data_IF_775804540126
#
_entry.id   IF_775804540126
#
_cell.length_a   1.000
_cell.length_b   1.000
_cell.length_c   1.000
_cell.angle_alpha   90.00
_cell.angle_beta   90.00
_cell.angle_gamma   90.00
#
_symmetry.space_group_name_H-M   'P 1'
#
loop_
_entity.id
_entity.type
_entity.pdbx_description
1 polymer ?
#
# COMPACT_ATOMS: atom_id res chain seq x y z
N UNK A 1 20.56 1.59 -21.86
CA UNK A 1 20.72 0.33 -21.16
C UNK A 1 21.58 0.96 -19.82
N UNK A 2 22.41 1.55 -19.48
CA UNK A 2 23.55 1.50 -18.62
C UNK A 2 22.51 2.26 -17.30
N UNK A 3 21.57 2.84 -17.30
CA UNK A 3 20.64 3.87 -16.03
C UNK A 3 20.26 2.99 -15.26
N UNK A 4 19.17 1.56 -16.52
CA UNK A 4 18.82 1.15 -15.64
C UNK A 4 19.46 -0.18 -15.07
N UNK A 5 20.61 -0.30 -15.12
CA UNK A 5 21.48 -1.39 -14.73
C UNK A 5 22.36 -0.62 -13.10
N UNK A 6 22.17 0.44 -13.60
CA UNK A 6 22.56 1.55 -11.85
C UNK A 6 21.75 1.39 -10.92
N UNK A 7 20.26 1.48 -11.11
CA UNK A 7 19.74 1.84 -10.22
C UNK A 7 18.98 0.46 -9.76
N UNK A 8 18.48 -0.98 -10.52
CA UNK A 8 18.79 -2.06 -9.45
C UNK A 8 19.89 -2.14 -9.05
N UNK A 9 21.70 -1.89 -9.19
CA UNK A 9 22.40 -2.37 -8.47
C UNK A 9 22.02 -1.27 -6.75
N UNK A 10 21.60 -0.52 -6.40
CA UNK A 10 21.43 0.54 -5.60
C UNK A 10 20.12 -0.49 -4.54
N UNK A 11 19.41 -0.93 -5.34
CA UNK A 11 18.16 -1.70 -4.06
C UNK A 11 19.39 -3.10 -3.63
N UNK A 12 20.01 -3.78 -4.61
CA UNK A 12 20.51 -4.91 -3.75
C UNK A 12 21.64 -4.64 -2.91
N UNK A 13 22.16 -3.12 -3.24
CA UNK A 13 23.52 -3.09 -2.34
C UNK A 13 22.82 -2.36 -0.94
N UNK A 14 21.23 -1.56 -0.98
CA UNK A 14 20.78 -1.67 0.34
C UNK A 14 20.53 -3.05 1.01
N UNK A 15 20.03 -3.94 0.47
CA UNK A 15 19.75 -5.05 1.26
C UNK A 15 20.54 -6.09 0.90
N UNK A 16 22.12 -5.49 1.01
CA UNK A 16 23.43 -6.33 1.39
C UNK A 16 23.56 -5.78 2.97
N UNK A 17 23.19 -4.73 2.96
CA UNK A 17 23.49 -3.78 4.52
C UNK A 17 22.89 -4.48 5.57
N UNK A 18 23.66 -4.87 6.92
CA UNK A 18 22.98 -5.33 7.80
C UNK A 18 21.71 -5.08 8.54
N UNK A 19 22.04 -3.95 8.46
CA UNK A 19 20.32 -3.03 9.40
C UNK A 19 20.11 -1.84 8.62
N UNK A 20 19.61 -2.30 7.42
CA UNK A 20 18.60 -1.01 6.52
C UNK A 20 17.29 -0.82 7.06
N UNK A 21 16.90 0.35 6.75
CA UNK A 21 15.36 0.50 7.18
C UNK A 21 14.60 0.33 5.58
N UNK A 22 13.13 0.06 6.18
CA UNK A 22 12.32 0.30 4.81
C UNK A 22 11.93 2.00 3.98
N UNK A 23 12.70 2.80 4.86
CA UNK A 23 12.69 4.24 4.94
C UNK A 23 13.64 4.31 3.12
N UNK A 24 15.07 3.91 3.76
CA UNK A 24 16.28 4.06 2.70
C UNK A 24 15.24 3.23 1.51
N UNK A 25 14.75 2.06 1.50
CA UNK A 25 14.40 1.15 0.41
C UNK A 25 13.35 1.88 -0.31
N UNK A 26 12.62 2.94 -0.05
CA UNK A 26 11.40 3.73 -0.31
C UNK A 26 12.07 4.86 -1.15
N UNK A 27 12.76 5.11 -0.78
CA UNK A 27 13.85 6.22 -1.17
C UNK A 27 14.52 6.06 -2.85
N UNK A 28 14.76 4.73 -2.92
CA UNK A 28 15.47 4.27 -4.36
C UNK A 28 14.18 4.63 -5.49
N UNK A 29 14.79 5.43 -6.58
CA UNK A 29 14.02 5.23 -7.67
C UNK A 29 13.78 4.26 -8.43
N UNK A 30 14.26 3.17 -8.46
CA UNK A 30 14.12 1.62 -9.43
C UNK A 30 13.26 1.21 -8.29
N UNK A 31 12.60 1.21 -7.15
CA UNK A 31 11.90 0.75 -6.23
C UNK A 31 10.54 -0.12 -7.18
N UNK A 32 9.88 0.41 -7.35
CA UNK A 32 8.63 -0.01 -8.12
C UNK A 32 9.13 -0.56 -9.55
N UNK A 33 9.98 -0.44 -10.48
CA UNK A 33 10.68 -1.01 -11.10
C UNK A 33 11.30 -2.63 -10.59
N UNK A 34 11.97 -2.56 -9.69
CA UNK A 34 12.23 -3.87 -9.08
C UNK A 34 11.29 -4.42 -8.57
N UNK A 35 10.49 -4.03 -8.21
CA UNK A 35 9.34 -4.94 -7.88
C UNK A 35 8.20 -5.20 -8.85
N UNK A 36 7.91 -4.77 -9.86
CA UNK A 36 7.52 -5.44 -11.21
C UNK A 36 8.63 -6.37 -11.90
N UNK A 37 9.84 -6.08 -11.62
CA UNK A 37 10.68 -7.38 -12.41
C UNK A 37 11.00 -8.21 -11.80
N UNK A 38 9.75 -8.55 -10.09
CA UNK A 38 9.88 -9.52 -8.95
C UNK A 38 11.28 -9.63 -8.27
N UNK A 39 11.62 -8.65 -8.35
CA UNK A 39 12.97 -9.40 -7.54
C UNK A 39 12.50 -9.96 -6.17
N UNK A 40 13.47 -10.77 -5.78
CA UNK A 40 12.83 -11.75 -4.93
C UNK A 40 13.01 -11.66 -3.67
N UNK A 41 14.94 -11.37 -3.75
CA UNK A 41 15.22 -10.28 -2.19
C UNK A 41 14.31 -9.24 -1.61
N UNK A 42 14.07 -8.20 -2.37
CA UNK A 42 13.23 -7.24 -2.51
C UNK A 42 12.02 -7.83 -1.65
N UNK A 43 11.14 -8.35 -2.82
CA UNK A 43 9.34 -9.17 -2.49
C UNK A 43 9.78 -9.80 -1.21
N UNK A 44 10.52 -10.44 -0.75
CA UNK A 44 10.98 -11.69 0.63
C UNK A 44 10.86 -10.31 2.17
N UNK A 45 11.68 -9.40 1.53
CA UNK A 45 11.04 -8.12 2.63
C UNK A 45 10.05 -7.50 2.69
N UNK A 46 10.04 -7.21 1.27
CA UNK A 46 8.64 -6.30 1.60
C UNK A 46 7.04 -6.95 2.23
N UNK A 47 7.22 -8.78 1.56
CA UNK A 47 6.22 -9.13 2.33
C UNK A 47 5.75 -9.48 3.64
N UNK A 48 7.19 -8.93 4.30
CA UNK A 48 6.86 -8.75 6.27
C UNK A 48 5.87 -8.62 6.84
N UNK A 49 5.11 -9.12 7.37
CA UNK A 49 4.34 -7.92 8.49
C UNK A 49 4.29 -6.70 8.66
N UNK A 50 5.77 -6.52 9.46
CA UNK A 50 6.06 -5.26 9.49
C UNK A 50 6.10 -4.27 8.38
N UNK A 51 6.25 -4.92 7.19
CA UNK A 51 6.78 -3.61 6.02
C UNK A 51 5.46 -3.63 5.76
N UNK A 52 4.41 -4.31 5.70
CA UNK A 52 3.07 -4.06 4.92
C UNK A 52 1.96 -3.35 5.82
N UNK A 53 2.44 -3.26 6.92
CA UNK A 53 1.76 -2.89 7.83
C UNK A 53 2.12 -1.11 8.02
N UNK A 54 4.14 -0.78 7.79
CA UNK A 54 4.13 0.76 7.83
C UNK A 54 4.40 1.21 6.49
N UNK A 55 4.13 0.12 4.98
CA UNK A 55 3.22 0.66 3.98
C UNK A 55 1.74 1.17 4.09
N UNK A 56 0.83 0.39 4.89
CA UNK A 56 -0.38 0.85 4.79
C UNK A 56 -0.12 2.05 5.98
N UNK A 57 0.44 2.37 6.73
CA UNK A 57 0.16 3.70 7.53
C UNK A 57 0.36 4.91 6.40
N UNK A 58 1.54 4.34 5.55
CA UNK A 58 2.27 5.72 4.85
C UNK A 58 0.61 5.97 4.34
N UNK A 59 -0.22 4.91 3.75
CA UNK A 59 -1.78 5.31 3.00
C UNK A 59 -2.60 5.62 3.49
N UNK A 60 -2.92 5.18 5.20
CA UNK A 60 -3.81 5.77 5.76
C UNK A 60 -3.68 6.74 6.86
N UNK A 61 -2.52 6.93 7.27
CA UNK A 61 -2.47 7.79 8.40
C UNK A 61 -1.80 9.22 8.04
N UNK A 62 -2.16 10.23 7.97
CA UNK A 62 -1.87 11.86 7.74
C UNK A 62 -0.62 11.81 8.33
N UNK A 63 0.41 12.29 7.58
CA UNK A 63 2.09 12.56 8.35
C UNK A 63 2.23 13.47 9.66
N UNK A 64 2.98 13.80 10.47
CA UNK A 64 2.87 14.57 11.40
C UNK A 64 3.40 16.04 10.86
N UNK A 65 2.91 16.44 11.30
CA UNK A 65 2.82 18.41 11.18
C UNK A 65 4.70 18.53 10.80
N UNK A 66 5.40 18.49 11.40
CA UNK A 66 7.00 18.50 11.31
C UNK A 66 7.42 17.28 10.22
N UNK A 67 7.00 16.25 9.61
CA UNK A 67 7.40 15.45 8.83
C UNK A 67 7.81 15.33 7.61
N UNK A 68 8.95 15.22 7.63
CA UNK A 68 9.53 15.23 6.02
C UNK A 68 8.99 14.89 4.79
N UNK A 69 9.45 16.25 4.11
CA UNK A 69 8.65 15.85 2.50
C UNK A 69 8.62 14.57 1.91
N UNK A 70 9.76 13.52 2.06
CA UNK A 70 9.21 12.10 1.89
C UNK A 70 8.44 11.17 2.51
N UNK A 71 7.84 12.29 3.62
CA UNK A 71 6.88 11.05 4.25
C UNK A 71 5.56 11.63 3.51
N UNK A 72 5.88 12.84 3.21
CA UNK A 72 4.17 13.42 2.73
C UNK A 72 3.50 13.09 1.82
N UNK A 73 4.84 12.91 0.90
CA UNK A 73 4.46 12.57 -1.15
C UNK A 73 4.72 11.37 -1.62
N UNK A 74 6.25 11.33 -1.06
CA UNK A 74 7.24 9.90 -1.67
C UNK A 74 6.76 8.78 -0.94
N UNK A 75 7.05 8.56 -0.01
CA UNK A 75 6.47 6.99 0.88
C UNK A 75 5.07 7.26 0.63
N UNK A 76 3.92 7.57 0.51
CA UNK A 76 2.76 7.33 0.52
C UNK A 76 1.98 7.12 -1.17
N UNK A 77 3.04 7.26 -2.29
CA UNK A 77 3.18 7.63 -3.17
C UNK A 77 3.70 5.98 -3.81
N UNK A 78 5.20 5.64 -3.37
CA UNK A 78 5.38 4.25 -3.10
C UNK A 78 4.54 3.06 -2.65
N UNK A 79 3.92 3.69 -1.86
CA UNK A 79 3.79 2.57 -0.60
C UNK A 79 2.27 2.00 -1.63
N UNK A 80 1.66 2.93 -1.98
CA UNK A 80 0.22 2.69 -3.32
C UNK A 80 0.68 2.19 -4.36
N UNK A 81 1.81 2.66 -5.06
CA UNK A 81 2.38 1.57 -6.34
C UNK A 81 2.79 0.07 -5.68
N UNK A 82 3.45 -0.60 -4.43
CA UNK A 82 3.95 -1.53 -4.03
C UNK A 82 2.76 -2.24 -3.95
N UNK A 83 1.46 -2.33 -3.15
CA UNK A 83 0.63 -2.69 -3.70
C UNK A 83 -0.30 -2.64 -4.98
N UNK A 84 -0.13 -1.78 -5.78
CA UNK A 84 -1.14 -1.81 -6.65
C UNK A 84 0.18 -2.55 -8.02
N UNK A 85 1.02 -2.53 -7.57
CA UNK A 85 1.16 -3.41 -8.77
C UNK A 85 1.51 -5.26 -8.58
N UNK A 86 0.37 -5.63 -7.56
CA UNK A 86 -0.16 -7.14 -7.78
C UNK A 86 0.38 -7.92 -7.48
N UNK A 87 1.55 -7.98 -6.73
CA UNK A 87 2.77 -8.56 -6.48
C UNK A 87 1.46 -9.65 -5.13
N UNK A 88 1.29 -10.86 -5.34
CA UNK A 88 0.46 -11.65 -5.29
C UNK A 88 1.12 -11.84 -3.85
N UNK A 89 1.93 -12.16 -2.72
CA UNK A 89 2.46 -12.76 -2.23
C UNK A 89 2.43 -11.01 -0.73
N UNK A 90 2.86 -10.23 -1.26
CA UNK A 90 2.24 -9.00 -0.37
C UNK A 90 0.62 -8.73 -0.19
N UNK A 91 0.17 -8.97 -1.39
CA UNK A 91 -1.26 -8.70 -0.78
C UNK A 91 -1.78 -10.07 -0.03
N UNK A 92 -1.62 -11.18 -0.38
CA UNK A 92 -1.35 -12.17 0.64
C UNK A 92 -1.46 -12.06 2.26
N UNK A 93 0.27 -11.26 2.04
CA UNK A 93 0.32 -10.92 3.51
C UNK A 93 -0.84 -9.87 4.10
N UNK A 94 -1.39 -8.83 3.45
CA UNK A 94 -2.44 -7.99 3.88
C UNK A 94 -4.00 -8.41 4.12
N UNK A 95 -4.01 -9.64 3.27
CA UNK A 95 -5.55 -10.41 3.51
C UNK A 95 -5.43 -11.61 4.51
N UNK A 96 -4.23 -12.23 4.85
CA UNK A 96 -4.56 -13.29 5.80
C UNK A 96 -4.57 -12.67 6.75
N UNK A 97 -4.06 -11.23 6.85
CA UNK A 97 -4.02 -10.86 8.72
C UNK A 97 -4.99 -10.14 8.76
N UNK A 98 -5.85 -10.14 9.99
CA UNK A 98 -6.64 -9.27 10.54
C UNK A 98 -6.87 -8.38 10.80
N UNK A 99 -5.66 -8.02 11.28
CA UNK A 99 -5.28 -6.82 12.17
C UNK A 99 -4.79 -5.98 10.73
N UNK A 100 -4.36 -6.09 9.64
CA UNK A 100 -3.89 -5.26 8.77
C UNK A 100 -5.28 -4.69 7.60
N UNK A 101 -5.90 -5.55 8.11
CA UNK A 101 -7.18 -5.64 7.07
C UNK A 101 -7.74 -4.35 8.02
N UNK A 102 -8.07 -4.83 9.50
CA UNK A 102 -8.64 -3.83 10.44
C UNK A 102 -7.89 -2.70 10.24
N UNK A 103 -6.46 -1.90 10.57
CA UNK A 103 -5.90 -1.12 9.89
C UNK A 103 -6.36 -0.40 8.99
N UNK A 104 -6.34 -0.90 7.66
CA UNK A 104 -6.71 -0.32 6.34
C UNK A 104 -8.05 0.04 6.25
N UNK A 105 -9.08 -1.15 6.89
CA UNK A 105 -10.04 -0.34 7.30
C UNK A 105 -10.69 0.69 8.08
N UNK A 106 -9.28 0.90 9.04
CA UNK A 106 -9.87 1.74 10.03
C UNK A 106 -9.92 3.77 9.32
N UNK A 107 -9.58 3.30 8.18
CA UNK A 107 -9.10 4.91 6.97
C UNK A 107 -11.28 5.34 7.02
N UNK A 108 -11.79 4.41 7.36
CA UNK A 108 -13.30 4.60 7.02
C UNK A 108 -14.17 4.68 8.62
N UNK A 109 -13.44 5.18 9.66
CA UNK A 109 -14.03 5.54 10.65
C UNK A 109 -14.46 6.63 10.72
N UNK A 110 -15.79 7.18 11.13
CA UNK A 110 -16.52 8.65 11.06
C UNK A 110 -15.31 9.71 11.67
N UNK A 111 -14.75 9.39 12.53
CA UNK A 111 -14.27 10.93 13.32
C UNK A 111 -12.55 10.91 13.03
N UNK A 112 -12.02 9.84 11.83
CA UNK A 112 -11.01 10.48 10.87
C UNK A 112 -11.02 11.94 9.97
N UNK A 113 -10.24 12.46 9.97
CA UNK A 113 -10.20 13.29 9.10
C UNK A 113 -9.10 13.13 8.14
N UNK A 114 -9.70 12.69 6.53
CA UNK A 114 -8.73 12.30 5.41
C UNK A 114 -8.62 13.18 4.31
N UNK A 115 -7.45 13.58 4.30
CA UNK A 115 -6.81 14.49 3.13
C UNK A 115 -7.06 13.98 1.87
N UNK A 116 -7.57 14.61 0.34
CA UNK A 116 -8.09 13.86 -0.45
C UNK A 116 -6.69 12.53 -1.40
N UNK A 117 -5.81 13.32 -0.86
CA UNK A 117 -4.34 12.30 -1.46
C UNK A 117 -4.60 10.82 -1.01
N UNK A 118 -4.68 10.83 0.52
CA UNK A 118 -4.82 9.53 0.91
C UNK A 118 -5.49 8.71 0.34
N UNK A 119 -6.82 9.47 0.70
CA UNK A 119 -8.21 8.90 -0.06
C UNK A 119 -8.28 8.57 -1.70
N UNK A 120 -7.37 9.00 -2.47
CA UNK A 120 -7.20 8.42 -3.38
C UNK A 120 -6.11 6.86 -3.22
N UNK A 121 -5.25 7.20 -2.81
CA UNK A 121 -4.22 5.88 -2.76
C UNK A 121 -5.10 4.65 -1.70
N UNK A 122 -6.02 4.90 -0.85
CA UNK A 122 -6.43 3.91 0.04
C UNK A 122 -7.78 3.48 -1.32
N UNK A 123 -8.58 4.61 -1.99
CA UNK A 123 -9.22 3.51 -3.07
C UNK A 123 -8.87 2.82 -4.22
N UNK A 124 -7.56 3.31 -4.52
CA UNK A 124 -6.76 2.55 -5.48
C UNK A 124 -6.49 0.52 -4.91
N UNK A 125 -5.35 0.84 -3.83
CA UNK A 125 -5.83 -0.08 -2.94
C UNK A 125 -7.03 -1.35 -2.54
N UNK A 126 -7.90 -0.40 -1.95
CA UNK A 126 -9.26 -1.55 -1.92
C UNK A 126 -9.68 -2.23 -3.59
N UNK A 127 -9.48 -1.15 -4.66
CA UNK A 127 -9.91 -1.47 -5.69
C UNK A 127 -8.52 -2.69 -6.50
N UNK A 128 -8.06 -2.79 -6.06
CA UNK A 128 -6.92 -3.92 -6.13
C UNK A 128 -7.14 -5.04 -5.97
N UNK A 129 -7.29 -5.17 -4.36
CA UNK A 129 -8.43 -6.33 -3.28
C UNK A 129 -8.78 -6.66 -3.86
N UNK A 130 -10.19 -5.42 -4.63
CA UNK A 130 -11.40 -6.20 -5.76
C UNK A 130 -11.06 -7.24 -7.01
N UNK A 131 -10.04 -6.56 -7.12
CA UNK A 131 -9.95 -7.47 -8.11
C UNK A 131 -8.71 -8.77 -8.08
N UNK A 132 -7.82 -8.82 -7.44
CA UNK A 132 -6.40 -9.59 -7.27
C UNK A 132 -7.58 -10.39 -6.01
N UNK A 133 -7.76 -9.90 -4.92
CA UNK A 133 -8.08 -10.48 -3.56
C UNK A 133 -9.75 -10.63 -3.53
N UNK A 134 -10.73 -10.67 -4.60
CA UNK A 134 -12.03 -10.51 -4.35
C UNK A 134 -12.78 -11.78 -3.27
N UNK A 135 -12.22 -12.81 -2.96
CA UNK A 135 -12.80 -13.73 -2.05
C UNK A 135 -12.33 -13.40 -0.52
N UNK A 136 -11.42 -13.31 -0.04
CA UNK A 136 -10.37 -12.23 0.86
C UNK A 136 -11.17 -11.50 1.28
N UNK A 137 -11.11 -10.54 0.55
CA UNK A 137 -11.59 -9.08 0.86
C UNK A 137 -12.98 -9.44 1.39
N UNK A 138 -14.09 -9.85 0.60
CA UNK A 138 -15.46 -10.14 1.19
C UNK A 138 -16.00 -10.83 1.72
N UNK A 139 -14.89 -12.10 2.56
CA UNK A 139 -15.15 -12.74 3.68
C UNK A 139 -15.39 -11.59 4.66
N UNK A 140 -13.63 -10.86 4.61
CA UNK A 140 -13.40 -9.54 5.71
C UNK A 140 -15.15 -8.71 5.80
N UNK A 141 -15.13 -7.92 4.76
CA UNK A 141 -16.32 -7.29 5.00
C UNK A 141 -17.90 -7.90 5.30
N UNK A 142 -17.87 -8.91 4.64
CA UNK A 142 -18.90 -9.60 5.64
C UNK A 142 -18.85 -10.04 6.92
N UNK A 143 -18.31 -10.51 7.91
CA UNK A 143 -17.59 -10.87 9.05
C UNK A 143 -17.67 -9.03 9.65
N UNK A 144 -17.26 -8.40 9.48
CA UNK A 144 -16.56 -7.60 10.02
C UNK A 144 -17.77 -6.35 10.14
N UNK A 145 -18.55 -5.92 8.92
CA UNK A 145 -19.21 -4.42 9.06
C UNK A 145 -20.70 -4.88 8.94
N UNK A 146 -21.57 -4.07 9.26
CA UNK A 146 -23.32 -4.38 9.01
C UNK A 146 -23.36 -3.63 7.52
N UNK A 147 -24.31 -4.20 6.83
CA UNK A 147 -24.81 -3.92 5.56
C UNK A 147 -24.99 -2.61 4.65
N UNK A 148 -25.07 -1.53 5.93
CA UNK A 148 -24.68 0.20 5.77
C UNK A 148 -23.84 0.49 4.97
N UNK A 149 -22.47 -0.50 5.20
CA UNK A 149 -21.50 -0.17 5.16
C UNK A 149 -20.85 -0.83 3.49
N UNK A 150 -21.49 -1.67 2.91
CA UNK A 150 -21.47 -1.83 1.42
C UNK A 150 -22.55 -1.16 0.79
N UNK A 151 -23.42 -0.26 1.32
CA UNK A 151 -24.00 0.28 -0.14
C UNK A 151 -23.36 2.00 0.07
N UNK A 152 -22.45 2.43 1.04
CA UNK A 152 -21.54 3.26 1.52
C UNK A 152 -20.79 2.89 0.52
N UNK A 153 -20.12 2.05 0.48
CA UNK A 153 -18.74 1.31 0.27
C UNK A 153 -18.67 1.36 -1.44
N UNK A 154 -19.64 1.07 -1.74
CA UNK A 154 -20.05 0.66 -3.23
C UNK A 154 -20.24 1.83 -3.68
N UNK A 155 -21.06 2.37 -3.31
CA UNK A 155 -21.22 4.54 -3.67
C UNK A 155 -20.10 5.14 -3.71
N UNK A 156 -19.36 4.74 -2.54
CA UNK A 156 -17.91 5.66 -2.54
C UNK A 156 -16.75 5.52 -3.86
N UNK A 157 -16.60 3.85 -3.43
CA UNK A 157 -16.34 3.59 -4.87
C UNK A 157 -16.21 3.90 -6.13
N UNK A 158 -17.94 3.74 -6.51
CA UNK A 158 -18.14 4.34 -7.92
C UNK A 158 -18.45 5.50 -7.83
N UNK A 159 -18.27 6.62 -6.93
CA UNK A 159 -18.28 8.07 -6.78
C UNK A 159 -16.96 8.66 -7.06
N UNK A 160 -15.66 7.38 -6.56
CA UNK A 160 -14.86 7.75 -6.60
C UNK A 160 -13.88 7.33 -8.15
N UNK A 161 -14.56 6.43 -8.64
CA UNK A 161 -13.95 6.11 -9.91
C UNK A 161 -14.49 7.04 -10.97
N UNK A 162 -16.06 7.46 -10.85
CA UNK A 162 -16.77 8.77 -11.39
C UNK A 162 -16.12 9.71 -11.36
N UNK A 163 -15.26 10.23 -10.30
CA UNK A 163 -14.90 11.90 -10.12
C UNK A 163 -13.74 11.84 -10.72
N UNK A 164 -13.34 10.60 -11.64
CA UNK A 164 -12.42 10.92 -12.66
C UNK A 164 -11.82 10.36 -13.39
N UNK A 165 -13.24 10.84 -14.44
CA UNK A 165 -13.65 11.14 -15.43
C UNK A 165 -13.89 12.26 -15.99
#
# INVERSE_FOLDING_TARGET
MSCCVVGALQVEAILDKENFTLEEILDEEEIIQECKALNSRLINFLRDRAQVEQLLRYIIEEPPEDAENKRIFKFPFIACEIFTCEIDVILKTLVDEEELMNLLFSFLEPDRSHSTLLAGYFSKVVVCLLIRKTVPLMNYVQVSKPMCFYSVFLYWVILIIDYKK
#
